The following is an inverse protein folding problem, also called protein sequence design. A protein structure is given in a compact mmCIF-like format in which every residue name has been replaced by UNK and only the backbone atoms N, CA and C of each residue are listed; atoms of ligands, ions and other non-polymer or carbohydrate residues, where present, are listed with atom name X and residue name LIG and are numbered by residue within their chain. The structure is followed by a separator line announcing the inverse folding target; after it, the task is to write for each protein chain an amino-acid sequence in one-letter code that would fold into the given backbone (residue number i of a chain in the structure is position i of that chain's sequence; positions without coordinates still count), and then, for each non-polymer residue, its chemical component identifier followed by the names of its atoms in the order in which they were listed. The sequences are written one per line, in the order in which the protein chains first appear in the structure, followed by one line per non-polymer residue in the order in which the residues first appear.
data_IF_371738298354
#
_entry.id   IF_371738298354
#
_cell.length_a   1.000
_cell.length_b   1.000
_cell.length_c   1.000
_cell.angle_alpha   90.00
_cell.angle_beta   90.00
_cell.angle_gamma   90.00
#
_symmetry.space_group_name_H-M   'P 1'
#
loop_
_entity.id
_entity.type
_entity.pdbx_description
1 polymer ?
#
# COMPACT_ATOMS: atom_id res chain seq x y z
N UNK A 1 -30.35 -16.64 -26.81
CA UNK A 1 -29.65 -15.48 -26.55
C UNK A 1 -29.14 -15.72 -25.39
N UNK A 2 -27.54 -15.93 -25.50
CA UNK A 2 -26.95 -16.36 -23.83
C UNK A 2 -27.04 -14.16 -23.93
N UNK A 3 -27.58 -14.08 -22.01
CA UNK A 3 -27.43 -13.40 -21.36
C UNK A 3 -26.10 -12.90 -21.63
N UNK A 4 -25.66 -11.54 -21.99
CA UNK A 4 -24.13 -11.27 -21.39
C UNK A 4 -24.27 -11.10 -19.63
N UNK A 5 -23.01 -12.18 -19.37
CA UNK A 5 -22.69 -12.05 -18.16
C UNK A 5 -22.37 -10.19 -17.61
N UNK A 6 -23.71 -10.30 -16.30
CA UNK A 6 -23.07 -8.62 -15.86
C UNK A 6 -22.07 -8.37 -15.50
N UNK A 7 -21.65 -6.99 -16.20
CA UNK A 7 -20.15 -7.04 -15.70
C UNK A 7 -19.76 -6.70 -14.05
N UNK A 8 -19.00 -7.01 -13.79
CA UNK A 8 -18.55 -7.25 -12.05
C UNK A 8 -18.55 -5.72 -11.49
N UNK A 9 -19.16 -5.60 -10.36
CA UNK A 9 -19.21 -4.30 -9.80
C UNK A 9 -18.40 -4.76 -8.34
N UNK A 10 -17.98 -4.01 -8.19
CA UNK A 10 -16.62 -3.89 -7.31
C UNK A 10 -17.28 -2.99 -6.20
N UNK A 11 -18.17 -2.41 -5.87
CA UNK A 11 -18.87 -1.51 -4.88
C UNK A 11 -20.05 -2.15 -4.70
N UNK A 12 -20.92 -3.17 -5.43
CA UNK A 12 -22.04 -3.78 -4.93
C UNK A 12 -21.42 -5.35 -4.09
N UNK A 13 -19.92 -5.48 -4.78
CA UNK A 13 -19.46 -6.69 -4.34
C UNK A 13 -18.88 -6.01 -2.81
N UNK A 14 -18.47 -4.73 -2.45
CA UNK A 14 -17.83 -4.51 -1.32
C UNK A 14 -18.76 -4.16 -0.38
N UNK A 15 -20.28 -3.64 -0.17
CA UNK A 15 -21.41 -3.47 0.15
C UNK A 15 -22.23 -5.16 0.53
N UNK A 16 -21.74 -5.73 0.01
CA UNK A 16 -21.97 -7.14 0.16
C UNK A 16 -21.63 -8.22 0.96
N UNK A 17 -19.93 -7.79 0.95
CA UNK A 17 -18.73 -8.12 1.98
C UNK A 17 -19.29 -7.54 3.38
N UNK A 18 -19.44 -6.28 3.69
CA UNK A 18 -19.50 -5.17 4.65
C UNK A 18 -21.00 -5.88 5.37
N UNK A 19 -22.13 -5.98 4.60
CA UNK A 19 -23.41 -6.86 4.96
C UNK A 19 -23.14 -8.04 5.80
N UNK A 20 -22.48 -8.69 4.89
CA UNK A 20 -22.24 -10.41 5.75
C UNK A 20 -21.15 -10.14 6.56
N UNK A 21 -20.34 -9.30 6.88
CA UNK A 21 -19.39 -9.05 7.63
C UNK A 21 -20.32 -8.38 8.86
N UNK A 22 -20.87 -8.00 9.04
CA UNK A 22 -21.75 -6.98 9.78
C UNK A 22 -23.05 -7.93 10.71
N UNK A 23 -23.36 -9.11 9.67
CA UNK A 23 -24.17 -10.20 9.89
C UNK A 23 -23.26 -11.13 10.61
N UNK A 24 -22.11 -10.87 11.04
CA UNK A 24 -21.22 -12.01 11.68
C UNK A 24 -20.87 -13.40 10.98
N UNK A 25 -20.89 -13.26 9.70
CA UNK A 25 -20.66 -14.19 8.75
C UNK A 25 -19.65 -15.10 9.13
N UNK A 26 -19.46 -16.03 9.31
CA UNK A 26 -17.76 -16.51 9.42
C UNK A 26 -16.81 -16.83 8.17
N UNK A 27 -15.25 -16.39 8.53
CA UNK A 27 -14.38 -16.30 7.61
C UNK A 27 -14.60 -17.38 6.37
N UNK A 28 -14.66 -18.85 6.94
CA UNK A 28 -14.94 -19.80 6.30
C UNK A 28 -15.68 -19.75 5.05
N UNK A 29 -17.15 -19.18 5.54
CA UNK A 29 -18.08 -18.89 4.34
C UNK A 29 -17.51 -17.68 3.32
N UNK A 30 -17.30 -17.02 3.70
CA UNK A 30 -16.48 -15.73 3.01
C UNK A 30 -15.67 -16.53 1.88
N UNK A 31 -14.66 -17.06 2.90
CA UNK A 31 -13.64 -17.59 1.97
C UNK A 31 -14.50 -18.67 0.79
N UNK A 32 -15.61 -19.86 0.72
CA UNK A 32 -16.22 -20.01 -0.02
C UNK A 32 -16.87 -19.58 -1.14
N UNK A 33 -17.78 -18.21 -0.73
CA UNK A 33 -18.14 -17.33 -1.56
C UNK A 33 -17.21 -16.81 -2.26
N UNK A 34 -16.22 -16.75 -2.01
CA UNK A 34 -14.90 -15.41 -3.29
C UNK A 34 -14.64 -16.87 -4.05
N UNK A 35 -14.44 -17.85 -3.69
CA UNK A 35 -14.05 -19.05 -4.48
C UNK A 35 -15.25 -19.64 -5.25
N UNK A 36 -16.18 -19.69 -5.23
CA UNK A 36 -17.60 -19.55 -5.84
C UNK A 36 -17.27 -18.53 -7.34
N UNK A 37 -17.75 -17.60 -7.06
CA UNK A 37 -17.51 -16.44 -7.03
C UNK A 37 -15.97 -16.21 -8.48
N UNK A 38 -15.06 -16.45 -7.42
CA UNK A 38 -13.96 -16.55 -8.76
C UNK A 38 -13.85 -17.66 -9.63
N UNK A 39 -14.87 -18.73 -9.73
CA UNK A 39 -14.99 -19.96 -10.65
C UNK A 39 -16.33 -19.90 -11.38
N UNK A 40 -17.09 -18.86 -11.79
CA UNK A 40 -18.24 -18.78 -12.14
C UNK A 40 -17.99 -17.21 -12.71
N UNK A 41 -17.29 -16.85 -12.58
CA UNK A 41 -17.02 -15.16 -13.15
C UNK A 41 -15.32 -15.48 -14.24
N UNK A 42 -15.14 -14.80 -15.22
CA UNK A 42 -14.22 -14.97 -16.23
C UNK A 42 -13.60 -13.36 -15.76
N UNK A 43 -14.64 -12.25 -15.30
CA UNK A 43 -13.59 -11.18 -15.25
C UNK A 43 -12.91 -10.80 -13.77
N UNK A 44 -13.19 -11.07 -12.99
CA UNK A 44 -12.37 -11.04 -11.75
C UNK A 44 -12.19 -12.43 -11.17
N UNK A 45 -10.63 -12.71 -10.47
CA UNK A 45 -9.48 -13.06 -10.15
C UNK A 45 -9.88 -13.33 -8.31
N UNK A 46 -9.78 -14.59 -8.03
CA UNK A 46 -10.03 -14.70 -6.39
C UNK A 46 -8.58 -13.85 -5.92
N UNK A 47 -7.52 -13.12 -6.06
CA UNK A 47 -6.73 -12.61 -5.34
C UNK A 47 -7.23 -11.02 -5.47
N UNK A 48 -7.96 -10.17 -6.04
CA UNK A 48 -8.98 -9.28 -6.04
C UNK A 48 -10.26 -9.31 -5.34
N UNK A 49 -10.76 -10.51 -5.42
CA UNK A 49 -11.68 -10.25 -4.83
C UNK A 49 -11.09 -10.37 -3.25
N UNK A 50 -9.95 -11.21 -2.75
CA UNK A 50 -9.70 -10.53 -1.40
C UNK A 50 -8.93 -9.33 -1.04
N UNK A 51 -8.55 -8.90 -1.88
CA UNK A 51 -8.12 -7.53 -1.62
C UNK A 51 -9.16 -6.37 -1.93
N UNK A 52 -10.20 -6.30 -2.38
CA UNK A 52 -11.72 -5.71 -2.20
C UNK A 52 -11.46 -6.59 -0.28
N UNK A 53 -12.19 -7.28 -0.01
CA UNK A 53 -12.66 -7.70 1.26
C UNK A 53 -11.52 -7.37 2.65
N UNK A 54 -10.40 -7.36 2.27
CA UNK A 54 -9.46 -6.90 3.39
C UNK A 54 -9.34 -5.18 3.06
N UNK A 55 -9.18 -4.64 2.08
CA UNK A 55 -10.14 -3.44 1.83
C UNK A 55 -11.60 -2.89 2.85
N UNK A 56 -12.67 -3.67 2.91
CA UNK A 56 -13.48 -3.73 3.35
C UNK A 56 -13.24 -3.85 5.07
N UNK A 57 -12.39 -4.94 5.27
CA UNK A 57 -12.11 -5.23 6.33
C UNK A 57 -12.03 -3.44 7.08
N UNK A 58 -10.76 -2.89 6.36
CA UNK A 58 -9.58 -2.05 6.74
C UNK A 58 -10.40 -0.74 6.84
N UNK A 59 -11.33 -0.54 6.09
CA UNK A 59 -12.38 0.37 6.69
C UNK A 59 -13.53 0.04 7.29
N UNK A 60 -13.86 -1.00 8.18
CA UNK A 60 -14.80 -1.22 9.28
C UNK A 60 -13.61 -1.26 10.13
N UNK A 61 -12.40 -1.05 10.60
CA UNK A 61 -11.39 -1.11 11.56
C UNK A 61 -11.24 -2.74 11.41
N UNK A 62 -11.66 -3.58 11.35
CA UNK A 62 -11.23 -5.00 11.73
C UNK A 62 -9.92 -5.24 11.21
N UNK A 63 -8.83 -4.87 11.80
CA UNK A 63 -7.56 -4.99 11.18
C UNK A 63 -7.03 -6.36 11.42
N UNK A 64 -7.78 -7.27 12.74
CA UNK A 64 -7.23 -8.47 12.37
C UNK A 64 -7.73 -9.60 11.47
N UNK A 65 -8.93 -9.19 11.00
CA UNK A 65 -9.46 -10.15 9.86
C UNK A 65 -8.48 -9.69 8.72
N UNK A 66 -8.20 -8.25 8.42
CA UNK A 66 -7.58 -7.98 7.20
C UNK A 66 -6.17 -8.90 7.07
N UNK A 67 -5.56 -9.68 8.05
CA UNK A 67 -3.81 -10.14 7.85
C UNK A 67 -4.68 -11.60 7.36
N UNK A 68 -5.39 -12.79 7.67
CA UNK A 68 -5.65 -13.64 6.37
C UNK A 68 -5.83 -13.11 5.62
N UNK A 69 -6.74 -12.20 4.71
CA UNK A 69 -6.87 -11.84 3.28
C UNK A 69 -5.67 -11.12 2.73
N UNK A 70 -5.04 -10.90 3.35
CA UNK A 70 -3.39 -10.49 2.81
C UNK A 70 -2.65 -11.29 2.76
N UNK A 71 -2.59 -12.29 3.60
CA UNK A 71 -1.83 -13.71 3.35
C UNK A 71 -2.26 -14.60 1.83
N UNK A 72 -3.57 -14.48 1.61
CA UNK A 72 -4.37 -15.51 0.83
C UNK A 72 -3.66 -14.18 -0.62
N UNK A 73 -3.90 -13.17 -0.52
CA UNK A 73 -3.27 -12.93 -1.84
C UNK A 73 -1.96 -12.62 -1.85
N UNK A 74 -0.97 -12.32 -0.84
CA UNK A 74 0.54 -12.16 -1.32
C UNK A 74 0.41 -13.40 -2.19
N UNK A 75 0.54 -14.91 -1.66
CA UNK A 75 0.69 -15.99 -2.61
C UNK A 75 0.48 -15.76 -4.24
N UNK A 76 -0.69 -14.89 -4.48
CA UNK A 76 -0.82 -14.94 -6.22
C UNK A 76 -1.47 -13.40 -6.81
N UNK A 77 -0.95 -11.78 -5.69
CA UNK A 77 -1.40 -11.04 -5.78
C UNK A 77 -0.15 -10.40 -7.53
N UNK A 78 -1.10 -9.79 -7.98
CA UNK A 78 -0.65 -9.15 -9.55
C UNK A 78 -0.37 -7.27 -9.72
N UNK A 79 0.81 -7.30 -10.65
CA UNK A 79 1.70 -6.53 -10.17
C UNK A 79 0.76 -4.75 -9.70
N UNK A 80 -0.48 -4.89 -10.84
CA UNK A 80 -1.16 -4.10 -10.65
C UNK A 80 -2.05 -3.83 -9.54
N UNK A 81 -2.22 -4.99 -8.40
CA UNK A 81 -2.47 -4.71 -6.85
C UNK A 81 -1.76 -4.54 -5.77
N UNK A 82 -0.27 -4.89 -5.98
CA UNK A 82 0.59 -4.81 -5.16
C UNK A 82 0.48 -3.47 -4.55
N UNK A 83 0.57 -1.95 -4.92
CA UNK A 83 0.20 -0.85 -4.43
C UNK A 83 -0.82 -1.03 -3.06
N UNK A 84 -1.93 -0.80 -3.45
CA UNK A 84 -2.98 -1.11 -3.14
C UNK A 84 -3.23 -2.09 -1.85
N UNK A 85 -2.73 -3.52 -1.95
CA UNK A 85 -2.48 -4.60 -0.61
C UNK A 85 -1.43 -3.62 0.30
N UNK A 86 -0.30 -2.87 -0.02
CA UNK A 86 0.77 -2.27 0.08
C UNK A 86 -0.44 -1.62 1.74
N UNK A 87 -0.98 -0.48 0.89
CA UNK A 87 -1.78 0.56 1.69
C UNK A 87 -2.61 -0.06 2.56
N UNK A 88 -3.31 -1.19 2.28
CA UNK A 88 -4.19 -2.39 3.02
C UNK A 88 -3.32 -2.84 4.21
N UNK A 89 -2.04 -3.57 4.01
CA UNK A 89 -1.16 -3.86 5.10
C UNK A 89 -1.11 -2.98 6.18
N UNK A 90 -0.33 -1.81 5.77
CA UNK A 90 0.19 -0.57 5.97
C UNK A 90 -0.75 0.04 7.41
N UNK A 91 -2.12 0.72 6.80
CA UNK A 91 -3.22 0.90 7.34
C UNK A 91 -3.66 -0.41 7.99
N UNK A 92 -3.71 -1.38 8.29
CA UNK A 92 -4.06 -2.43 9.39
C UNK A 92 -2.55 -2.38 10.00
N UNK A 93 -1.57 -1.94 9.97
CA UNK A 93 -0.06 -1.98 10.62
C UNK A 93 0.26 -3.83 10.60
N UNK A 94 0.20 -4.12 9.29
CA UNK A 94 0.67 -5.35 8.96
C UNK A 94 1.78 -5.46 8.88
N UNK A 95 3.32 -4.99 9.56
CA UNK A 95 4.43 -4.76 9.09
C UNK A 95 5.33 -5.81 8.18
N UNK A 96 5.28 -6.95 8.54
CA UNK A 96 5.49 -8.12 7.98
C UNK A 96 5.00 -8.09 6.65
N UNK A 97 3.67 -8.24 6.56
CA UNK A 97 3.32 -8.42 5.38
C UNK A 97 3.56 -7.61 4.17
N UNK A 98 3.22 -5.99 4.88
CA UNK A 98 4.23 -4.82 3.77
C UNK A 98 5.30 -4.71 3.27
N UNK A 99 6.12 -5.28 4.15
CA UNK A 99 7.63 -5.75 4.02
C UNK A 99 7.83 -6.59 2.82
N UNK A 100 6.72 -8.13 2.74
CA UNK A 100 6.63 -9.14 1.69
C UNK A 100 6.19 -8.16 0.47
N UNK A 101 4.91 -7.61 0.32
CA UNK A 101 4.49 -6.94 -0.78
C UNK A 101 5.37 -6.12 -1.38
N UNK A 102 5.82 -4.94 -0.53
CA UNK A 102 7.15 -4.18 -0.96
C UNK A 102 8.10 -4.71 -2.03
N UNK A 103 8.65 -5.84 -1.23
CA UNK A 103 9.66 -7.17 -2.10
C UNK A 103 8.95 -7.23 -3.40
N UNK A 104 8.01 -8.10 -3.55
CA UNK A 104 7.31 -8.09 -4.87
C UNK A 104 6.90 -7.01 -5.59
N UNK A 105 6.94 -5.68 -5.69
CA UNK A 105 6.34 -4.72 -6.19
C UNK A 105 8.01 -3.88 -6.89
N UNK A 106 9.00 -4.00 -5.63
CA UNK A 106 10.12 -3.58 -6.37
C UNK A 106 10.98 -4.49 -7.13
N UNK A 107 10.17 -5.84 -7.34
CA UNK A 107 10.86 -6.95 -8.50
C UNK A 107 10.08 -6.39 -9.68
N UNK A 108 8.85 -6.53 -9.74
CA UNK A 108 7.68 -5.82 -10.87
C UNK A 108 8.50 -4.92 -11.87
N UNK A 109 7.90 -4.74 -13.08
CA UNK A 109 8.61 -4.28 -14.07
C UNK A 109 7.57 -2.99 -13.95
N UNK A 110 6.22 -3.06 -13.33
CA UNK A 110 5.46 -2.06 -13.51
C UNK A 110 5.74 -1.23 -12.36
N UNK A 111 5.56 0.50 -12.70
CA UNK A 111 5.68 1.73 -11.43
C UNK A 111 4.15 1.59 -11.20
N UNK A 112 3.76 1.71 -9.92
CA UNK A 112 2.48 2.65 -9.56
C UNK A 112 2.29 3.60 -9.92
N UNK A 113 1.21 4.43 -9.47
CA UNK A 113 0.96 5.36 -9.86
C UNK A 113 1.31 6.46 -8.91
N UNK A 114 2.07 7.30 -9.10
CA UNK A 114 3.20 8.38 -8.44
C UNK A 114 2.24 9.09 -7.48
N UNK A 115 1.21 9.91 -7.14
CA UNK A 115 0.65 10.07 -6.12
C UNK A 115 0.38 9.34 -5.37
N UNK A 116 -0.60 8.11 -5.69
CA UNK A 116 -0.61 7.02 -4.45
C UNK A 116 0.74 6.49 -4.41
N UNK A 117 1.47 6.27 -4.93
CA UNK A 117 2.51 5.72 -3.75
C UNK A 117 3.35 6.95 -2.61
N UNK A 118 3.41 8.08 -3.33
CA UNK A 118 3.50 9.24 -2.12
C UNK A 118 2.18 9.05 -1.22
N UNK A 119 1.45 8.92 -0.73
CA UNK A 119 0.46 8.36 0.64
C UNK A 119 0.96 7.27 1.13
N UNK A 120 1.13 6.14 0.13
CA UNK A 120 1.40 5.39 1.31
C UNK A 120 2.64 5.07 1.70
N UNK A 121 3.50 6.23 1.05
CA UNK A 121 5.11 6.20 1.29
C UNK A 121 5.08 6.82 3.01
N UNK A 122 4.21 7.93 2.73
CA UNK A 122 3.88 8.62 3.95
C UNK A 122 3.25 7.70 5.25
N UNK A 123 2.45 7.35 4.97
CA UNK A 123 1.79 6.21 5.82
C UNK A 123 2.79 4.80 6.15
N UNK A 124 3.36 4.71 5.38
CA UNK A 124 4.70 3.77 5.66
C UNK A 124 5.64 4.27 6.56
N UNK A 125 6.24 5.74 6.39
CA UNK A 125 6.95 5.89 6.78
C UNK A 125 6.42 6.53 8.91
N UNK A 126 4.76 6.46 8.78
CA UNK A 126 4.41 6.81 9.99
C UNK A 126 4.42 5.40 10.97
N UNK A 127 4.09 3.90 10.00
CA UNK A 127 4.01 2.52 10.66
C UNK A 127 5.71 2.34 11.38
N UNK A 128 6.70 2.68 10.04
CA UNK A 128 7.63 2.54 11.05
C UNK A 128 8.14 3.35 12.05
N UNK A 129 7.75 4.82 12.22
CA UNK A 129 8.53 5.42 13.01
C UNK A 129 7.65 4.99 14.58
N UNK A 130 6.36 4.52 14.41
CA UNK A 130 5.21 3.06 15.66
C UNK A 130 6.51 1.83 16.11
N UNK A 131 7.34 1.62 15.00
CA UNK A 131 7.70 0.08 15.34
C UNK A 131 9.48 0.78 16.39
N UNK A 132 9.57 1.52 16.40
CA UNK A 132 10.94 2.28 16.52
C UNK A 132 10.99 1.52 18.19
N UNK A 133 9.82 1.96 19.05
CA UNK A 133 9.71 1.38 19.79
C UNK A 133 9.04 -0.03 20.41
N UNK A 134 10.16 -0.74 20.82
CA UNK A 134 11.37 -1.04 21.64
C UNK A 134 12.49 -1.18 20.50
N UNK A 135 13.42 -0.65 20.75
CA UNK A 135 14.51 -0.48 19.90
C UNK A 135 15.55 -1.70 20.38
N UNK A 136 15.09 -2.94 20.04
CA UNK A 136 15.68 -4.22 19.96
C UNK A 136 14.83 -5.24 19.03
N UNK A 137 15.37 -6.34 18.75
CA UNK A 137 14.54 -7.41 18.08
C UNK A 137 14.16 -6.82 16.73
N UNK A 138 13.15 -7.94 16.41
CA UNK A 138 12.13 -8.35 15.01
C UNK A 138 11.36 -6.86 14.55
N UNK A 139 10.99 -6.26 15.52
CA UNK A 139 10.65 -4.90 14.75
C UNK A 139 11.26 -3.85 14.62
N UNK A 140 12.46 -3.89 14.60
CA UNK A 140 13.48 -2.74 14.59
C UNK A 140 14.04 -3.30 13.26
N UNK A 141 13.96 -4.93 12.84
CA UNK A 141 14.33 -5.57 11.84
C UNK A 141 13.25 -4.37 10.70
N UNK A 142 12.24 -5.10 10.77
CA UNK A 142 10.81 -4.05 9.75
C UNK A 142 10.87 -2.70 10.09
N UNK A 143 11.11 -2.13 10.59
CA UNK A 143 11.66 -0.58 10.51
C UNK A 143 12.32 -0.15 9.53
N UNK A 144 13.44 -1.02 9.60
CA UNK A 144 14.54 -0.49 8.69
C UNK A 144 14.17 -1.09 7.50
N UNK A 145 13.41 -2.78 7.08
CA UNK A 145 13.51 -2.41 6.18
C UNK A 145 12.20 -1.86 5.02
N UNK A 146 10.79 -1.70 5.77
CA UNK A 146 10.17 -0.48 5.33
C UNK A 146 11.07 0.69 4.77
N UNK A 147 11.71 1.29 5.39
CA UNK A 147 11.91 2.80 5.45
C UNK A 147 13.06 2.63 3.95
N UNK A 148 13.72 1.30 3.79
CA UNK A 148 14.48 0.92 2.25
C UNK A 148 13.75 0.72 1.44
N UNK A 149 12.62 0.08 1.91
CA UNK A 149 11.43 -0.14 0.10
C UNK A 149 11.04 0.97 -0.04
N UNK A 150 10.09 1.54 0.76
CA UNK A 150 9.71 2.77 0.51
C UNK A 150 10.77 4.32 -0.02
N UNK A 151 11.51 4.49 0.52
CA UNK A 151 12.64 4.69 -0.12
C UNK A 151 13.03 4.75 -2.03
N UNK A 152 12.90 3.25 -1.83
CA UNK A 152 13.44 2.78 -3.30
C UNK A 152 12.03 3.66 -4.18
N UNK A 153 10.65 2.84 -3.88
CA UNK A 153 9.74 3.15 -4.14
C UNK A 153 9.66 4.56 -4.90
N UNK A 154 9.85 5.76 -3.52
CA UNK A 154 9.59 6.93 -3.75
C UNK A 154 10.94 7.46 -4.94
N UNK A 155 11.49 6.97 -4.99
CA UNK A 155 13.27 7.16 -6.02
C UNK A 155 12.28 7.07 -7.52
N UNK A 156 12.12 5.64 -7.08
CA UNK A 156 11.39 5.13 -8.66
C UNK A 156 10.26 5.59 -9.49
N UNK A 157 9.06 6.60 -8.28
CA UNK A 157 8.18 6.97 -8.73
C UNK A 157 8.14 8.65 -9.16
N UNK A 158 8.65 9.52 -8.44
CA UNK A 158 9.31 10.67 -8.29
C UNK A 158 9.43 11.60 -9.75
N UNK A 159 9.98 10.79 -10.68
CA UNK A 159 10.40 11.05 -11.94
C UNK A 159 8.91 11.62 -12.57
N UNK A 160 7.41 10.65 -12.28
CA UNK A 160 6.00 10.73 -12.41
C UNK A 160 5.72 11.60 -11.61
N UNK A 161 6.09 12.20 -10.66
CA UNK A 161 4.97 13.37 -10.05
C UNK A 161 4.85 14.73 -10.76
N UNK A 162 4.06 14.84 -11.23
CA UNK A 162 3.04 15.86 -11.77
C UNK A 162 3.24 17.43 -11.42
N UNK A 163 3.34 17.61 -10.17
CA UNK A 163 3.72 18.69 -9.44
C UNK A 163 5.20 19.10 -8.64
N UNK A 164 5.63 20.58 -8.90
CA UNK A 164 6.77 20.75 -7.84
C UNK A 164 6.51 20.40 -6.38
N UNK A 165 5.40 21.06 -5.68
CA UNK A 165 4.48 20.60 -4.46
C UNK A 165 4.75 19.12 -3.97
N UNK A 166 4.03 17.97 -4.86
CA UNK A 166 4.32 16.83 -5.02
C UNK A 166 5.93 16.30 -4.88
N UNK A 167 6.73 16.61 -5.75
CA UNK A 167 8.45 16.69 -5.66
C UNK A 167 9.01 17.11 -4.55
N UNK A 168 8.64 18.25 -4.16
CA UNK A 168 9.12 18.55 -2.64
C UNK A 168 8.33 17.70 -1.56
N UNK A 169 7.44 17.23 -1.57
CA UNK A 169 6.80 16.30 -0.61
C UNK A 169 8.00 15.19 -0.49
N UNK A 170 7.73 14.59 -1.75
CA UNK A 170 8.38 13.28 -2.03
C UNK A 170 9.77 13.31 -1.75
N UNK A 171 10.62 14.64 -2.02
CA UNK A 171 12.34 14.56 -1.21
C UNK A 171 12.30 14.78 0.31
N UNK A 172 10.94 15.23 0.60
CA UNK A 172 10.95 15.29 2.23
C UNK A 172 10.67 14.17 3.19
N UNK A 173 10.11 13.41 2.37
CA UNK A 173 9.82 12.49 2.57
C UNK A 173 11.34 11.48 2.91
N UNK A 174 11.80 11.66 1.38
CA UNK A 174 13.25 11.05 1.25
C UNK A 174 14.32 11.70 2.57
N UNK A 175 13.96 12.56 2.83
CA UNK A 175 15.34 13.12 3.58
C UNK A 175 15.22 12.76 5.17
N UNK A 176 13.64 12.59 5.15
CA UNK A 176 13.00 12.11 6.67
C UNK A 176 13.89 10.64 7.05
N UNK A 177 13.50 9.76 5.83
CA UNK A 177 13.90 8.30 5.49
C UNK A 177 15.38 8.14 5.96
N UNK A 178 16.38 9.07 4.94
CA UNK A 178 17.54 8.84 4.91
C UNK A 178 17.87 9.04 6.47
N UNK A 179 17.45 10.07 7.35
CA UNK A 179 17.37 10.63 8.72
C UNK A 179 17.60 9.34 9.87
N UNK A 180 16.34 8.88 9.68
CA UNK A 180 15.67 7.49 10.00
C UNK A 180 16.66 6.51 9.96
N UNK A 181 17.21 5.99 8.66
CA UNK A 181 18.23 4.70 8.32
C UNK A 181 19.30 5.37 9.14
N UNK A 182 19.93 6.07 9.28
CA UNK A 182 21.21 6.62 9.70
C UNK A 182 22.83 6.80 8.73
N UNK A 183 21.82 7.49 7.46
CA UNK A 183 23.00 7.39 6.11
C UNK A 183 23.07 8.57 6.48
N UNK A 184 24.61 8.78 5.58
CA UNK A 184 25.56 10.01 5.38
C UNK A 184 24.54 11.46 5.44
N UNK A 185 25.34 12.48 6.09
CA UNK A 185 24.73 13.63 6.47
C UNK A 185 24.43 14.10 5.02
N UNK A 186 25.93 14.00 4.23
CA UNK A 186 25.66 14.60 3.07
C UNK A 186 24.40 14.41 2.13
N UNK A 187 23.78 12.87 2.18
CA UNK A 187 22.73 12.62 1.55
C UNK A 187 21.35 13.12 2.07
N UNK A 188 21.18 13.66 3.30
CA UNK A 188 20.23 13.77 4.08
C UNK A 188 19.92 15.81 3.10
N UNK A 189 21.39 16.39 3.36
CA UNK A 189 21.50 17.13 2.90
C UNK A 189 20.71 17.98 1.63
N UNK A 190 21.37 16.71 0.74
CA UNK A 190 20.87 16.98 -0.79
C UNK A 190 19.55 16.39 -1.06
N UNK A 191 19.09 15.58 -0.33
CA UNK A 191 17.81 15.86 -0.49
C UNK A 191 17.11 17.01 0.47
N UNK A 192 17.61 17.68 0.79
CA UNK A 192 16.44 19.03 1.64
C UNK A 192 16.70 19.99 0.62
N UNK A 193 17.84 19.89 0.15
CA UNK A 193 18.22 21.28 -0.95
C UNK A 193 17.20 20.68 -1.85
N UNK A 194 17.12 19.49 -2.33
CA UNK A 194 15.85 19.36 -3.56
C UNK A 194 14.61 19.87 -2.97
N UNK A 195 14.45 19.59 -1.84
CA UNK A 195 12.88 19.87 -0.96
C UNK A 195 12.85 21.10 -1.42
N UNK A 196 13.70 22.36 -0.94
CA UNK A 196 13.60 23.70 -1.41
C UNK A 196 13.48 24.14 -2.37
N UNK A 197 14.40 23.87 -3.49
CA UNK A 197 14.22 23.99 -4.96
C UNK A 197 12.92 23.87 -5.02
N UNK A 198 12.49 22.82 -5.35
CA UNK A 198 10.53 22.62 -5.34
C UNK A 198 9.87 23.31 -4.86
N UNK A 199 9.95 23.73 -3.32
CA UNK A 199 8.67 24.19 -3.02
C UNK A 199 9.22 25.77 -2.80
N UNK A 200 10.07 26.19 -3.88
CA UNK A 200 9.88 27.47 -4.10
C UNK A 200 9.72 28.35 -4.93
N UNK A 201 9.43 27.09 -5.97
CA UNK A 201 7.99 27.50 -7.15
C UNK A 201 6.70 27.67 -6.85
N UNK A 202 6.04 29.05 -7.00
CA UNK A 202 4.98 29.64 -7.48
C UNK A 202 3.31 29.53 -6.50
N UNK A 203 3.52 30.44 -5.73
CA UNK A 203 2.70 31.68 -5.55
C UNK A 203 2.88 32.93 -5.84
N UNK A 204 4.13 33.50 -6.42
CA UNK A 204 4.72 34.67 -7.01
C UNK A 204 4.83 34.47 -8.15
N UNK A 205 4.08 34.90 -8.64
CA UNK A 205 4.46 35.92 -10.08
C UNK A 205 2.75 35.94 -10.78
N UNK A 206 2.82 37.68 -11.34
CA UNK A 206 3.02 39.20 -11.17
C UNK A 206 1.84 39.10 -10.25
#
# INVERSE_FOLDING_TARGET
MADKPLPFDAQKFSETVRASLIAGTPTGRLDEMLKQMATESEEIRFPRLCLIVAQTCLSMGRTKQVRHWLEQLLQEVVDEDLLAAIEVAVGSSQAELAVDLYQKLLKSNVLPAAKKSLAVAEATIALALRLRLPMRGEAWGLHRKLLKSTGQLLVGVMPALDTDEKRAQAWSCLAQIYRLRGLAQSQVDQALAETARYGRDDSTSP
#
